data_IF_911099463485
#
_entry.id   IF_911099463485
#
_cell.length_a   1.000
_cell.length_b   1.000
_cell.length_c   1.000
_cell.angle_alpha   90.00
_cell.angle_beta   90.00
_cell.angle_gamma   90.00
#
_symmetry.space_group_name_H-M   'P 1'
#
loop_
_entity.id
_entity.type
_entity.pdbx_description
1 polymer ?
#
# COMPACT_ATOMS: atom_id res chain seq x y z
N UNK A 1 5.94 -5.57 -4.56
CA UNK A 1 5.70 -6.26 -3.41
C UNK A 1 4.86 -6.27 -2.97
N UNK A 2 4.46 -7.38 -2.02
CA UNK A 2 3.01 -7.29 -1.15
C UNK A 2 2.90 -6.50 0.16
N UNK A 3 2.97 -5.30 0.35
CA UNK A 3 3.30 -5.22 2.31
C UNK A 3 2.42 -5.89 3.14
N UNK A 4 1.62 -6.31 2.84
CA UNK A 4 1.06 -7.22 3.83
C UNK A 4 1.58 -8.34 4.51
N UNK A 5 2.63 -8.80 3.43
CA UNK A 5 3.32 -10.11 3.44
C UNK A 5 4.12 -10.08 4.99
N UNK A 6 4.94 -8.82 4.60
CA UNK A 6 5.93 -8.71 5.75
C UNK A 6 5.07 -8.88 7.27
N UNK A 7 3.80 -8.27 7.59
CA UNK A 7 3.11 -8.15 8.61
C UNK A 7 2.50 -9.95 8.84
N UNK A 8 2.38 -10.41 8.11
CA UNK A 8 1.41 -11.72 8.04
C UNK A 8 2.77 -13.09 8.22
N UNK A 9 3.78 -12.46 7.77
CA UNK A 9 5.46 -13.25 8.15
C UNK A 9 5.95 -13.19 9.40
N UNK A 10 5.78 -12.05 9.82
CA UNK A 10 6.59 -11.78 10.87
C UNK A 10 7.03 -12.24 11.99
N UNK A 11 5.95 -13.86 12.16
CA UNK A 11 6.32 -14.22 13.47
C UNK A 11 6.93 -16.25 12.98
N UNK A 12 7.03 -16.18 11.49
CA UNK A 12 7.64 -17.21 11.32
C UNK A 12 9.37 -16.74 10.33
N UNK A 13 8.98 -15.71 10.23
CA UNK A 13 10.40 -15.01 9.21
C UNK A 13 11.58 -15.77 9.43
N UNK A 14 11.74 -15.34 11.04
CA UNK A 14 13.41 -15.45 11.57
C UNK A 14 13.20 -16.89 11.45
N UNK A 15 12.53 -18.15 11.51
CA UNK A 15 12.46 -19.52 12.17
C UNK A 15 12.84 -20.32 10.16
N UNK A 16 12.69 -19.82 9.46
CA UNK A 16 12.36 -19.73 8.35
C UNK A 16 14.19 -19.99 7.55
N UNK A 17 14.03 -18.52 7.82
CA UNK A 17 15.61 -17.96 6.93
C UNK A 17 16.69 -17.33 7.71
N UNK A 18 16.14 -17.29 9.00
CA UNK A 18 17.53 -17.42 9.99
C UNK A 18 17.64 -15.80 10.31
N UNK A 19 18.10 -15.39 11.89
CA UNK A 19 18.28 -13.87 11.62
C UNK A 19 19.20 -13.35 11.38
N UNK A 20 20.54 -13.91 10.66
CA UNK A 20 21.10 -12.81 9.50
C UNK A 20 20.85 -12.50 8.63
N UNK A 21 19.63 -13.65 7.74
CA UNK A 21 19.66 -13.13 6.56
C UNK A 21 17.81 -12.21 6.76
N UNK A 22 17.14 -12.02 7.58
CA UNK A 22 16.55 -11.06 8.05
C UNK A 22 16.89 -9.42 7.71
N UNK A 23 17.62 -9.06 7.84
CA UNK A 23 18.81 -7.91 7.33
C UNK A 23 17.92 -7.31 6.22
N UNK A 24 17.86 -8.57 5.22
CA UNK A 24 17.61 -8.45 3.72
C UNK A 24 16.53 -8.81 3.45
N UNK A 25 15.21 -9.25 4.85
CA UNK A 25 14.05 -9.63 3.95
C UNK A 25 13.17 -8.50 4.02
N UNK A 26 12.28 -7.97 3.14
CA UNK A 26 11.32 -7.14 3.48
C UNK A 26 11.82 -5.89 3.66
N UNK A 27 13.01 -5.30 2.78
CA UNK A 27 13.98 -4.42 2.94
C UNK A 27 13.45 -3.25 1.92
N UNK A 28 12.52 -2.52 1.87
CA UNK A 28 11.58 -1.52 1.01
C UNK A 28 12.24 -0.01 1.06
N UNK A 29 12.78 0.16 2.70
CA UNK A 29 13.47 1.36 2.80
C UNK A 29 14.77 1.30 1.73
N UNK A 30 15.58 0.26 2.37
CA UNK A 30 17.40 -0.23 1.56
C UNK A 30 16.97 -0.04 0.13
N UNK A 31 15.45 -0.29 -0.84
CA UNK A 31 15.87 -0.08 -2.35
C UNK A 31 15.98 0.68 -2.37
N UNK A 32 14.55 1.78 -1.86
CA UNK A 32 14.01 2.71 -2.10
C UNK A 32 15.11 3.88 -2.11
N UNK A 33 16.10 3.84 -0.83
CA UNK A 33 17.28 4.69 -0.21
C UNK A 33 18.19 4.50 -1.75
N UNK A 34 18.55 3.23 -2.21
CA UNK A 34 19.10 3.04 -3.63
C UNK A 34 18.78 3.06 -4.85
N UNK A 35 17.50 3.90 -4.83
CA UNK A 35 16.74 4.63 -6.23
C UNK A 35 16.04 3.67 -6.55
N UNK A 36 15.82 1.79 -6.25
CA UNK A 36 15.10 1.52 -6.81
C UNK A 36 13.20 2.15 -6.87
N UNK A 37 12.25 1.37 -8.26
CA UNK A 37 10.95 1.89 -8.21
C UNK A 37 10.19 0.24 -7.71
N UNK A 38 9.34 0.69 -6.29
CA UNK A 38 8.75 -0.15 -5.69
C UNK A 38 7.34 -0.16 -6.25
N UNK A 39 6.80 -1.37 -6.88
CA UNK A 39 5.61 -1.47 -7.16
C UNK A 39 4.92 -2.59 -6.34
N UNK A 40 3.91 -1.99 -5.61
CA UNK A 40 3.22 -2.45 -4.39
C UNK A 40 1.51 -3.30 -5.36
N UNK A 41 1.32 -4.46 -4.68
CA UNK A 41 0.13 -5.03 -4.38
C UNK A 41 -0.86 -5.75 -3.15
N UNK A 42 -1.81 -6.37 -3.35
CA UNK A 42 -2.44 -7.54 -2.42
C UNK A 42 -1.86 -8.89 -2.73
N UNK A 43 -1.66 -9.10 -3.46
CA UNK A 43 -1.69 -10.86 -3.81
C UNK A 43 -2.72 -11.58 -3.43
N UNK A 44 -3.92 -10.78 -4.14
CA UNK A 44 -5.38 -11.63 -3.63
C UNK A 44 -5.51 -12.55 -4.69
N UNK A 45 -6.17 -13.47 -3.87
CA UNK A 45 -6.37 -14.13 -2.54
C UNK A 45 -5.70 -14.04 -1.24
N UNK A 46 -4.45 -14.40 -1.39
CA UNK A 46 -3.50 -14.82 -0.57
C UNK A 46 -3.81 -13.47 0.45
N UNK A 47 -3.73 -12.36 0.49
CA UNK A 47 -3.72 -11.33 1.66
C UNK A 47 -5.23 -10.56 0.95
N UNK A 48 -5.57 -10.17 1.57
CA UNK A 48 -7.06 -9.18 1.66
C UNK A 48 -6.95 -8.12 0.68
N UNK A 49 -8.62 -8.23 -0.19
CA UNK A 49 -7.94 -7.23 -1.40
C UNK A 49 -7.75 -5.37 -1.41
N UNK A 50 -8.00 -5.10 -0.23
CA UNK A 50 -7.87 -3.96 0.15
C UNK A 50 -6.59 -2.98 0.26
N UNK A 51 -6.46 -2.27 -0.85
CA UNK A 51 -5.28 -1.92 -1.00
C UNK A 51 -4.18 -0.55 0.43
N UNK A 52 -5.58 -0.37 1.45
CA UNK A 52 -5.35 0.71 2.69
C UNK A 52 -4.93 -0.56 3.49
N UNK A 53 -4.80 -1.61 3.37
CA UNK A 53 -4.32 -2.67 4.84
C UNK A 53 -2.63 -2.46 4.18
N UNK A 54 -2.53 -2.46 2.42
CA UNK A 54 -1.39 -2.57 2.47
C UNK A 54 -0.54 -1.77 2.25
N UNK A 55 -0.97 -0.06 2.21
CA UNK A 55 -0.63 1.29 2.59
C UNK A 55 -0.46 1.17 4.05
N UNK A 56 -1.07 0.68 5.30
CA UNK A 56 -0.80 0.82 6.19
C UNK A 56 -0.04 -0.01 6.86
N UNK A 57 0.20 -1.02 5.95
CA UNK A 57 1.30 -2.19 6.74
C UNK A 57 3.02 -1.71 5.83
N UNK A 58 2.27 -1.13 5.14
CA UNK A 58 3.67 -0.58 3.94
C UNK A 58 4.59 1.17 4.97
N UNK A 59 3.67 1.79 5.72
CA UNK A 59 3.79 2.88 6.74
C UNK A 59 4.17 2.62 8.00
N UNK A 60 3.13 1.41 8.78
CA UNK A 60 3.49 1.30 10.26
C UNK A 60 4.34 0.07 10.35
N UNK A 61 4.32 -0.57 9.48
CA UNK A 61 5.10 -2.33 9.77
C UNK A 61 4.49 -3.03 10.70
N UNK A 62 3.35 -2.56 10.80
CA UNK A 62 2.10 -3.64 11.95
C UNK A 62 0.72 -4.42 10.97
N UNK A 63 0.43 -5.18 11.87
CA UNK A 63 -0.57 -5.87 11.35
C UNK A 63 -1.86 -5.10 11.51
N UNK A 64 -3.04 -5.68 11.24
CA UNK A 64 -4.17 -4.82 11.48
C UNK A 64 -4.89 -4.57 12.74
N UNK A 65 -3.53 -5.17 13.83
CA UNK A 65 -4.06 -4.68 15.32
C UNK A 65 -2.90 -4.24 15.86
N UNK A 66 -2.37 -3.62 14.91
CA UNK A 66 -1.32 -2.61 15.47
C UNK A 66 -0.01 -3.35 15.81
N UNK A 67 -0.02 -4.58 15.59
CA UNK A 67 1.05 -5.54 16.29
C UNK A 67 1.87 -5.70 15.09
N UNK A 68 3.65 -6.22 15.87
CA UNK A 68 4.15 -5.11 16.91
C UNK A 68 3.92 -3.99 17.35
N UNK A 69 3.65 -3.14 18.38
CA UNK A 69 4.15 -2.50 19.33
C UNK A 69 5.55 -1.88 18.24
N UNK A 70 5.41 -0.50 17.45
CA UNK A 70 6.34 -0.04 17.03
C UNK A 70 6.91 -0.53 15.29
N UNK A 71 5.82 -1.24 15.20
CA UNK A 71 6.40 -1.89 13.64
C UNK A 71 6.90 -3.11 13.69
N UNK A 72 6.86 -4.10 12.88
CA UNK A 72 7.84 -5.11 13.16
C UNK A 72 9.59 -4.40 11.59
N UNK A 73 10.50 -4.44 12.51
CA UNK A 73 11.31 -3.69 11.16
C UNK A 73 11.32 -2.84 10.72
N UNK A 74 10.57 -1.78 11.74
CA UNK A 74 10.54 -0.28 11.17
C UNK A 74 11.15 0.98 10.60
N UNK A 75 12.90 0.45 10.82
CA UNK A 75 13.35 0.74 10.08
C UNK A 75 13.38 1.29 8.57
N UNK A 76 12.67 -0.46 7.47
CA UNK A 76 12.30 -0.42 6.67
C UNK A 76 10.93 -0.05 6.35
N UNK A 77 10.07 0.81 7.47
CA UNK A 77 9.03 1.75 6.83
C UNK A 77 9.26 2.70 5.16
N UNK A 78 8.21 2.65 4.97
CA UNK A 78 8.00 3.45 3.98
C UNK A 78 7.05 4.67 4.33
N UNK A 79 7.29 6.00 3.63
CA UNK A 79 6.43 7.20 3.98
C UNK A 79 4.92 6.94 3.47
N UNK A 80 3.98 7.31 3.74
CA UNK A 80 2.64 7.46 2.98
C UNK A 80 2.75 7.77 1.35
N UNK A 81 3.86 8.68 1.24
CA UNK A 81 3.31 8.98 -0.10
C UNK A 81 3.93 7.78 -0.96
N UNK A 82 5.76 7.37 -0.80
CA UNK A 82 6.22 6.41 -1.13
C UNK A 82 4.56 4.93 -1.18
N UNK A 83 4.14 4.71 -0.30
CA UNK A 83 3.56 3.62 -0.01
C UNK A 83 1.82 3.91 -1.50
N UNK A 84 1.81 5.41 -1.13
CA UNK A 84 0.62 5.57 -2.07
C UNK A 84 0.85 5.59 -3.81
N UNK A 85 2.44 6.21 -3.72
CA UNK A 85 2.68 5.78 -4.96
C UNK A 85 3.06 4.58 -5.70
N UNK A 86 3.96 3.43 -4.49
CA UNK A 86 4.15 2.15 -5.32
C UNK A 86 2.85 1.75 -5.42
N UNK A 87 1.53 1.94 -4.89
CA UNK A 87 0.22 1.50 -5.40
C UNK A 87 -0.34 2.06 -6.46
N UNK A 88 -0.01 3.34 -7.18
CA UNK A 88 -0.53 3.60 -7.83
C UNK A 88 0.60 3.65 -9.16
N UNK A 89 1.33 5.00 -9.33
CA UNK A 89 2.02 5.34 -10.15
C UNK A 89 3.35 4.29 -10.58
N UNK A 90 4.09 3.69 -9.50
CA UNK A 90 5.16 2.61 -9.50
C UNK A 90 4.58 1.35 -10.05
N UNK A 91 3.23 1.11 -9.62
CA UNK A 91 2.77 0.26 -10.07
C UNK A 91 2.48 -0.05 -11.85
N UNK A 92 1.38 1.02 -12.24
CA UNK A 92 1.15 1.04 -13.48
C UNK A 92 2.57 0.77 -14.33
N UNK A 93 3.92 1.78 -14.22
CA UNK A 93 4.74 1.96 -13.97
C UNK A 93 5.52 0.16 -14.53
N UNK A 94 5.53 -0.68 -13.32
CA UNK A 94 5.59 -1.65 -13.57
C UNK A 94 4.80 -2.39 -14.81
N UNK A 95 3.89 -2.50 -14.98
CA UNK A 95 3.08 -2.82 -15.75
C UNK A 95 3.19 -2.39 -17.18
N UNK A 96 3.97 -1.81 -17.56
CA UNK A 96 4.26 -0.21 -18.63
C UNK A 96 3.23 0.57 -19.22
N UNK A 97 2.29 0.95 -18.64
CA UNK A 97 1.34 1.34 -18.47
C UNK A 97 0.77 2.64 -17.73
N UNK A 98 2.22 3.53 -17.68
CA UNK A 98 2.25 5.03 -16.86
C UNK A 98 1.59 5.65 -17.80
N UNK A 99 2.00 5.73 -18.71
CA UNK A 99 1.09 6.66 -19.96
C UNK A 99 -0.05 6.23 -20.01
N UNK A 100 -1.10 5.53 -19.39
CA UNK A 100 -2.66 5.41 -19.17
C UNK A 100 -3.43 5.57 -17.97
N UNK A 101 -2.17 4.91 -17.11
CA UNK A 101 -2.91 5.51 -15.64
C UNK A 101 -1.92 5.47 -14.45
N UNK A 102 -2.13 5.47 -13.17
CA UNK A 102 -1.68 5.64 -12.00
C UNK A 102 -0.87 7.17 -11.80
N UNK A 103 -2.00 8.33 -12.21
CA UNK A 103 -2.32 9.41 -11.98
C UNK A 103 -3.06 10.27 -12.65
N UNK A 104 -3.35 11.20 -12.44
CA UNK A 104 -4.63 11.68 -13.02
C UNK A 104 -4.13 13.71 -13.33
N UNK A 105 -3.64 13.18 -14.79
CA UNK A 105 -3.24 13.56 -15.62
C UNK A 105 -3.58 13.91 -16.58
N UNK A 106 -3.85 15.24 -17.43
CA UNK A 106 -4.41 15.19 -18.92
C UNK A 106 -3.65 14.51 -20.18
N UNK A 107 -4.50 13.41 -20.46
CA UNK A 107 -4.23 12.66 -21.45
C UNK A 107 -4.23 11.05 -20.80
N UNK A 108 -4.50 10.54 -19.84
CA UNK A 108 -4.43 9.43 -19.10
C UNK A 108 -6.21 9.10 -18.91
N UNK A 109 -6.30 8.00 -18.41
CA UNK A 109 -7.44 7.56 -18.19
C UNK A 109 -7.83 8.34 -16.64
N UNK A 110 -9.24 8.42 -16.48
CA UNK A 110 -9.62 9.06 -15.26
C UNK A 110 -9.72 7.68 -14.43
N UNK A 111 -9.52 7.32 -13.68
CA UNK A 111 -9.31 6.06 -12.77
C UNK A 111 -8.96 6.73 -11.30
N UNK A 112 -9.86 6.96 -10.97
CA UNK A 112 -9.86 7.28 -9.28
C UNK A 112 -10.41 7.02 -8.10
N UNK A 113 -10.23 7.08 -7.05
CA UNK A 113 -11.34 6.98 -5.78
C UNK A 113 -11.78 7.87 -4.80
N UNK A 114 -12.57 7.82 -4.25
CA UNK A 114 -12.68 9.25 -3.78
C UNK A 114 -13.27 8.07 -2.53
N UNK A 115 -12.52 8.94 -1.31
CA UNK A 115 -11.99 8.37 -0.04
C UNK A 115 -13.17 8.98 1.27
N UNK A 116 -13.00 8.56 2.15
CA UNK A 116 -14.14 9.04 3.81
C UNK A 116 -13.30 10.12 4.05
N UNK A 117 -11.83 10.11 4.35
CA UNK A 117 -10.91 10.71 5.09
C UNK A 117 -9.46 11.04 4.42
N UNK A 118 -8.91 12.48 4.58
CA UNK A 118 -7.67 12.74 4.26
C UNK A 118 -6.68 11.98 4.60
N UNK A 119 -5.72 11.05 3.78
CA UNK A 119 -4.81 9.93 4.57
C UNK A 119 -3.37 10.73 5.32
N UNK A 120 -3.34 12.22 4.34
CA UNK A 120 -2.17 12.57 5.20
C UNK A 120 -2.94 13.23 6.57
N UNK A 121 -3.74 13.83 6.83
CA UNK A 121 -4.44 14.02 8.18
C UNK A 121 -4.92 13.29 9.33
N UNK A 122 -4.54 12.10 8.74
CA UNK A 122 -5.07 11.34 10.09
C UNK A 122 -3.11 10.75 10.63
N UNK A 123 -3.59 9.69 11.67
CA UNK A 123 -2.44 8.76 12.37
C UNK A 123 -2.38 7.89 11.45
N UNK A 124 -0.75 7.15 11.24
CA UNK A 124 -0.94 5.96 10.14
C UNK A 124 -1.39 4.61 10.50
N UNK A 125 -1.56 4.54 12.13
CA UNK A 125 -2.70 3.60 12.71
C UNK A 125 -4.30 3.82 11.98
N UNK A 126 -4.67 4.26 11.50
CA UNK A 126 -6.07 4.64 10.80
C UNK A 126 -5.84 4.61 9.29
N UNK A 127 -4.59 3.96 9.06
CA UNK A 127 -4.95 4.21 7.18
C UNK A 127 -5.38 3.27 6.64
N UNK A 128 -5.60 2.22 7.74
CA UNK A 128 -6.57 0.38 7.23
C UNK A 128 -8.07 0.83 7.27
N UNK A 129 -8.84 1.77 7.98
CA UNK A 129 -9.91 2.12 8.36
C UNK A 129 -10.47 3.37 7.17
N UNK A 130 -9.46 3.47 6.45
CA UNK A 130 -10.22 4.57 5.21
C UNK A 130 -11.11 3.35 4.60
N UNK A 131 -12.22 4.46 4.42
CA UNK A 131 -13.37 3.80 3.59
C UNK A 131 -13.21 4.58 1.96
N UNK A 132 -13.45 3.47 0.96
CA UNK A 132 -13.69 4.13 -0.38
C UNK A 132 -15.25 4.40 -0.54
N UNK A 133 -15.54 5.92 -0.97
CA UNK A 133 -16.40 6.46 -1.39
C UNK A 133 -17.15 5.97 -2.86
N UNK A 134 -16.16 6.07 -3.37
CA UNK A 134 -16.73 5.87 -4.96
C UNK A 134 -15.26 5.15 -5.48
N UNK A 135 -15.66 4.45 -6.68
CA UNK A 135 -14.69 4.04 -7.61
C UNK A 135 -14.86 4.61 -9.13
N UNK A 136 -14.22 5.54 -9.52
CA UNK A 136 -14.14 5.60 -11.00
C UNK A 136 -13.66 4.93 -12.30
N UNK A 137 -14.02 4.81 -13.50
CA UNK A 137 -12.77 3.70 -14.04
C UNK A 137 -13.11 4.79 -15.39
N UNK A 138 -12.43 4.96 -16.23
CA UNK A 138 -12.55 5.23 -17.47
C UNK A 138 -13.10 7.01 -17.51
N UNK A 139 -13.32 7.70 -16.56
CA UNK A 139 -14.37 8.40 -15.77
C UNK A 139 -16.06 8.29 -15.89
N UNK A 140 -16.12 6.97 -15.34
CA UNK A 140 -17.67 6.29 -15.32
C UNK A 140 -17.62 5.85 -13.51
N UNK A 141 -18.92 5.98 -13.11
CA UNK A 141 -18.24 5.50 -11.68
C UNK A 141 -18.81 3.88 -11.90
N UNK A 142 -18.06 3.12 -11.22
CA UNK A 142 -18.18 2.03 -11.04
C UNK A 142 -18.97 1.72 -10.35
N UNK A 143 -18.26 2.43 -8.60
CA UNK A 143 -18.94 1.70 -7.14
C UNK A 143 -19.68 2.99 -6.56
N UNK A 144 -20.23 2.90 -5.81
CA UNK A 144 -20.59 3.64 -4.47
C UNK A 144 -20.96 3.08 -3.79
N UNK A 145 -20.74 3.65 -2.37
CA UNK A 145 -20.85 2.98 -0.96
C UNK A 145 -22.07 3.65 -0.65
N UNK A 146 -23.38 2.49 0.12
CA UNK A 146 -24.60 3.14 -0.47
C UNK A 146 -24.86 3.65 1.32
N UNK A 147 -25.55 4.84 1.49
CA UNK A 147 -25.54 5.53 2.50
C UNK A 147 -24.26 6.65 2.89
N UNK A 148 -23.27 6.66 2.13
CA UNK A 148 -22.35 7.82 2.21
C UNK A 148 -23.50 9.35 1.37
N UNK A 149 -23.43 10.29 2.21
CA UNK A 149 -23.63 11.53 1.90
C UNK A 149 -22.60 12.00 1.22
N UNK A 150 -22.92 13.06 0.04
CA UNK A 150 -21.76 13.69 -0.85
C UNK A 150 -21.20 15.06 0.69
#
# INVERSE_FOLDING_TARGET
MQPTHATSDKNMAQDRIGEERLEGAYAWRTFIDQGTLIAAGSDFPVEPVNPFFGIHAAVTRQDRKDEPPNGWRSEEAMSLREALRAFTLDAAFAAKSESLYGSLEPGKKADFILIDRDPFEIPPSELDDIQVIETWVEGKKVYHQEGSRP
#
